data_IF_747967557108
#
_entry.id   IF_747967557108
#
_cell.length_a   1.000
_cell.length_b   1.000
_cell.length_c   1.000
_cell.angle_alpha   90.00
_cell.angle_beta   90.00
_cell.angle_gamma   90.00
#
_symmetry.space_group_name_H-M   'P 1'
#
loop_
_entity.id
_entity.type
_entity.pdbx_description
1 polymer ?
#
# COMPACT_ATOMS: atom_id res chain seq x y z
N UNK A 1 20.80 -9.75 13.01
CA UNK A 1 21.01 -9.87 11.39
C UNK A 1 20.53 -11.39 11.54
N UNK A 2 21.68 -12.20 11.22
CA UNK A 2 21.75 -13.71 11.03
C UNK A 2 20.39 -14.33 11.98
N UNK A 3 20.95 -14.31 12.74
CA UNK A 3 19.77 -14.71 13.99
C UNK A 3 18.41 -14.86 14.27
N UNK A 4 18.09 -12.97 13.82
CA UNK A 4 16.73 -12.58 13.47
C UNK A 4 16.24 -13.35 12.21
N UNK A 5 16.76 -13.62 11.00
CA UNK A 5 17.10 -13.84 10.09
C UNK A 5 16.37 -15.55 10.22
N UNK A 6 17.24 -16.19 10.73
CA UNK A 6 16.79 -17.31 11.12
C UNK A 6 15.71 -17.78 12.33
N UNK A 7 15.31 -16.51 13.38
CA UNK A 7 14.05 -16.82 13.96
C UNK A 7 12.67 -16.80 13.15
N UNK A 8 13.08 -15.88 12.09
CA UNK A 8 11.71 -15.02 10.90
C UNK A 8 11.42 -16.84 10.05
N UNK A 9 12.54 -16.96 10.12
CA UNK A 9 12.22 -18.35 8.78
C UNK A 9 11.76 -19.52 9.90
N UNK A 10 12.14 -19.87 11.10
CA UNK A 10 11.38 -20.45 12.30
C UNK A 10 10.32 -19.92 12.24
N UNK A 11 9.71 -19.01 12.54
CA UNK A 11 8.62 -18.61 12.57
C UNK A 11 8.02 -18.56 11.08
N UNK A 12 7.95 -18.30 10.25
CA UNK A 12 7.18 -18.52 9.15
C UNK A 12 6.96 -20.34 9.03
N UNK A 13 7.93 -20.96 9.18
CA UNK A 13 8.10 -22.25 8.86
C UNK A 13 6.56 -23.04 9.66
N UNK A 14 6.76 -22.65 11.13
CA UNK A 14 5.64 -23.13 11.51
C UNK A 14 4.05 -22.49 11.49
N UNK A 15 4.03 -21.33 11.18
CA UNK A 15 3.22 -20.69 10.71
C UNK A 15 2.36 -21.47 9.06
N UNK A 16 0.77 -21.29 9.73
CA UNK A 16 -0.14 -21.77 8.65
C UNK A 16 -0.87 -20.92 7.99
N UNK A 17 -1.69 -19.60 9.00
CA UNK A 17 -2.21 -18.60 8.50
C UNK A 17 -1.09 -17.63 8.31
N UNK A 18 -0.41 -16.98 7.52
CA UNK A 18 0.62 -15.43 7.88
C UNK A 18 -0.31 -14.84 6.94
N UNK A 19 -0.68 -13.35 7.37
CA UNK A 19 -0.92 -11.91 6.43
C UNK A 19 0.05 -11.17 6.79
N UNK A 20 0.29 -10.40 5.58
CA UNK A 20 1.29 -9.24 5.36
C UNK A 20 0.49 -8.55 5.37
N UNK A 21 1.03 -7.50 6.26
CA UNK A 21 0.81 -6.16 6.60
C UNK A 21 1.55 -4.95 5.78
N UNK A 22 1.16 -3.92 4.38
CA UNK A 22 2.52 -3.60 3.76
C UNK A 22 2.28 -1.86 3.74
N UNK A 23 3.18 -1.64 3.76
CA UNK A 23 3.26 0.34 3.41
C UNK A 23 4.59 0.45 2.06
N UNK A 24 4.80 1.30 2.09
CA UNK A 24 5.39 2.18 0.86
C UNK A 24 6.43 2.01 0.77
N UNK A 25 7.34 1.67 1.51
CA UNK A 25 8.28 0.92 1.96
C UNK A 25 9.16 -0.35 1.21
N UNK A 26 8.05 -1.13 0.93
CA UNK A 26 7.91 -2.19 0.68
C UNK A 26 8.40 -2.36 -1.47
N UNK A 27 8.01 -1.08 -2.06
CA UNK A 27 8.03 -0.23 -3.08
C UNK A 27 9.24 0.34 -3.40
N UNK A 28 10.24 0.82 -2.72
CA UNK A 28 10.93 0.99 -2.64
C UNK A 28 11.91 1.03 -3.67
N UNK A 29 12.32 -1.10 -3.46
CA UNK A 29 13.19 -1.66 -4.44
C UNK A 29 12.70 -1.53 -5.80
N UNK A 30 11.44 -1.22 -5.89
CA UNK A 30 10.81 -0.94 -7.50
C UNK A 30 11.05 -0.08 -7.87
N UNK A 31 11.72 1.12 -7.41
CA UNK A 31 12.00 2.49 -7.55
C UNK A 31 10.83 3.64 -7.96
N UNK A 32 9.85 2.78 -6.90
CA UNK A 32 8.85 3.86 -6.30
C UNK A 32 9.59 4.24 -4.88
N UNK A 33 9.11 5.78 -4.91
CA UNK A 33 9.77 6.36 -3.44
C UNK A 33 8.57 5.92 -2.53
N UNK A 34 9.04 6.48 -1.21
CA UNK A 34 8.11 6.18 -0.45
C UNK A 34 7.82 7.79 -0.02
N UNK A 35 6.29 7.84 1.09
CA UNK A 35 5.69 8.66 1.18
C UNK A 35 6.68 9.64 1.85
N UNK A 36 7.26 9.51 3.15
CA UNK A 36 7.77 10.25 4.14
C UNK A 36 9.16 9.87 4.61
N UNK A 37 9.79 9.04 4.25
CA UNK A 37 11.11 9.35 4.08
C UNK A 37 11.57 10.38 3.36
N UNK A 38 13.21 10.69 3.78
CA UNK A 38 13.94 11.82 3.22
C UNK A 38 14.14 11.30 2.09
N UNK A 39 13.65 12.10 0.62
CA UNK A 39 13.50 12.50 -0.38
C UNK A 39 12.00 11.29 -0.97
N UNK A 40 11.22 10.95 0.03
CA UNK A 40 10.12 10.61 -0.35
C UNK A 40 9.03 11.73 -1.13
N UNK A 41 7.78 11.38 -1.95
CA UNK A 41 6.57 12.17 -2.39
C UNK A 41 6.31 13.55 -1.25
N UNK A 42 6.26 13.11 0.03
CA UNK A 42 6.13 14.45 1.31
C UNK A 42 6.89 15.07 0.95
N UNK A 43 8.13 14.60 1.16
CA UNK A 43 9.35 15.31 1.56
C UNK A 43 9.99 16.25 0.06
N UNK A 44 9.53 16.16 -1.19
CA UNK A 44 9.41 16.66 -2.72
C UNK A 44 8.42 17.48 -2.31
N UNK A 45 7.22 17.23 -2.46
CA UNK A 45 6.23 18.33 -2.33
C UNK A 45 6.02 19.40 -1.57
N UNK A 46 6.70 19.11 0.01
CA UNK A 46 7.24 20.54 0.61
C UNK A 46 8.40 21.16 0.83
N UNK A 47 9.18 20.80 -0.34
CA UNK A 47 10.19 21.32 -0.95
C UNK A 47 9.78 22.50 -1.54
N UNK A 48 8.65 22.34 -2.45
CA UNK A 48 8.15 22.61 -3.53
C UNK A 48 6.87 23.99 -2.56
N UNK A 49 7.31 23.46 -1.54
CA UNK A 49 5.89 25.13 -0.83
C UNK A 49 4.60 24.49 -0.66
N UNK A 50 4.39 23.59 -0.95
CA UNK A 50 3.14 22.83 -0.50
C UNK A 50 2.57 21.50 -0.09
N UNK A 51 1.03 21.58 0.62
CA UNK A 51 0.96 20.04 1.55
C UNK A 51 0.77 18.99 1.02
N UNK A 52 1.21 18.19 1.20
CA UNK A 52 1.11 16.83 0.36
C UNK A 52 -0.16 16.42 0.99
N UNK A 53 -0.75 16.40 2.50
CA UNK A 53 -1.55 16.37 2.69
C UNK A 53 -3.36 16.83 1.89
N UNK A 54 -3.07 18.24 1.42
CA UNK A 54 -3.78 19.05 0.96
C UNK A 54 -3.88 18.52 -0.78
N UNK A 55 -2.68 18.21 -1.54
CA UNK A 55 -2.95 17.94 -2.81
C UNK A 55 -3.24 16.33 -2.46
N UNK A 56 -3.30 15.04 -1.88
CA UNK A 56 -4.00 14.31 -1.71
C UNK A 56 -5.49 14.09 -0.83
N UNK A 57 -6.31 15.09 -1.45
CA UNK A 57 -7.17 15.35 -0.46
C UNK A 57 -8.74 15.80 -1.18
N UNK A 58 -10.16 15.52 -0.90
CA UNK A 58 -11.12 15.85 -1.16
C UNK A 58 -11.37 17.00 -1.02
N UNK A 59 -10.60 18.40 -0.09
CA UNK A 59 -10.54 19.36 -0.80
C UNK A 59 -9.76 19.70 -1.86
N UNK A 60 -8.46 19.69 -2.31
CA UNK A 60 -7.90 19.72 -3.57
C UNK A 60 -8.71 19.58 -4.78
N UNK A 61 -9.41 18.16 -4.40
CA UNK A 61 -10.05 17.40 -5.78
C UNK A 61 -11.36 18.96 -5.74
N UNK A 62 -11.90 19.26 -4.84
CA UNK A 62 -12.92 20.04 -4.96
C UNK A 62 -12.72 21.72 -5.40
N UNK A 63 -12.13 22.14 -4.65
CA UNK A 63 -11.57 23.28 -5.04
C UNK A 63 -11.04 24.01 -6.18
N UNK A 64 -10.39 22.64 -6.51
CA UNK A 64 -9.54 22.83 -7.87
C UNK A 64 -8.72 21.11 -8.70
N UNK A 65 -9.90 20.91 -9.49
CA UNK A 65 -9.85 19.78 -10.56
C UNK A 65 -8.86 19.61 -11.33
N UNK A 66 -8.84 21.19 -12.11
CA UNK A 66 -7.97 20.93 -13.34
C UNK A 66 -6.43 20.40 -12.63
N UNK A 67 -6.27 21.34 -10.92
CA UNK A 67 -4.73 21.02 -10.58
C UNK A 67 -4.75 19.48 -9.73
N UNK A 68 -5.48 19.02 -9.16
CA UNK A 68 -5.76 17.53 -9.10
C UNK A 68 -5.66 16.54 -10.40
N UNK A 69 -5.63 17.23 -11.25
CA UNK A 69 -5.81 16.17 -12.19
C UNK A 69 -3.93 16.19 -12.73
N UNK A 70 -3.74 17.35 -12.95
CA UNK A 70 -2.13 17.72 -12.82
C UNK A 70 -1.27 17.19 -11.99
N UNK A 71 -1.77 17.02 -10.92
CA UNK A 71 -1.00 16.28 -9.96
C UNK A 71 -0.55 15.04 -10.11
N UNK A 72 -2.01 14.28 -10.15
CA UNK A 72 -1.93 12.33 -10.15
C UNK A 72 -1.04 12.37 -11.33
N UNK A 73 -1.53 13.12 -12.50
CA UNK A 73 -0.47 12.92 -13.83
C UNK A 73 0.94 12.79 -13.44
N UNK A 74 1.39 13.90 -12.78
CA UNK A 74 2.61 14.29 -12.86
C UNK A 74 3.60 13.40 -11.72
N UNK A 75 2.71 13.13 -10.92
CA UNK A 75 3.61 12.22 -9.10
C UNK A 75 2.77 11.14 -9.23
N UNK A 76 1.32 10.76 -9.55
CA UNK A 76 1.17 9.36 -8.96
C UNK A 76 1.27 8.25 -10.54
N UNK A 77 1.03 8.73 -11.20
CA UNK A 77 0.53 7.77 -12.70
C UNK A 77 2.50 7.34 -13.16
N UNK A 78 3.34 6.78 -12.17
CA UNK A 78 4.45 6.29 -12.47
C UNK A 78 4.59 4.76 -13.62
N UNK A 79 5.43 5.05 -14.49
CA UNK A 79 5.23 4.03 -15.49
C UNK A 79 6.34 3.17 -15.58
N UNK A 80 6.12 1.95 -15.76
CA UNK A 80 7.34 0.96 -16.05
C UNK A 80 7.92 0.38 -14.28
N UNK A 81 7.15 0.33 -13.42
CA UNK A 81 7.26 -0.19 -12.29
C UNK A 81 6.78 -0.99 -12.24
N UNK A 82 7.87 -2.59 -12.02
CA UNK A 82 7.83 -3.85 -11.81
C UNK A 82 7.78 -4.25 -10.43
N UNK A 83 7.08 -5.38 -10.02
CA UNK A 83 7.58 -6.26 -8.19
C UNK A 83 8.49 -6.34 -7.89
N UNK A 84 9.55 -6.15 -7.10
CA UNK A 84 10.41 -6.55 -6.54
C UNK A 84 10.49 -8.07 -5.73
N UNK A 85 11.60 -8.56 -5.16
CA UNK A 85 11.58 -9.90 -4.59
C UNK A 85 10.94 -9.45 -3.61
N UNK A 86 10.71 -8.84 -2.63
CA UNK A 86 9.38 -8.88 -1.50
C UNK A 86 8.44 -9.02 -2.05
N UNK A 87 7.86 -8.39 -2.89
CA UNK A 87 6.69 -8.46 -3.47
C UNK A 87 6.28 -10.29 -4.26
N UNK A 88 7.55 -10.33 -4.45
CA UNK A 88 7.21 -12.19 -5.25
C UNK A 88 7.46 -13.33 -4.19
N UNK A 89 8.32 -13.00 -2.72
CA UNK A 89 8.08 -13.93 -1.66
C UNK A 89 7.04 -13.76 -1.26
N UNK A 90 6.17 -12.54 -0.93
CA UNK A 90 4.89 -12.81 -0.38
C UNK A 90 3.87 -13.33 -1.50
N UNK A 91 4.23 -13.57 -2.91
CA UNK A 91 2.87 -14.13 -3.85
C UNK A 91 3.36 -15.84 -3.88
N UNK A 92 4.69 -15.87 -3.52
CA UNK A 92 5.29 -17.29 -3.08
C UNK A 92 4.78 -17.91 -2.05
N UNK A 93 4.46 -17.81 -0.87
CA UNK A 93 3.98 -18.19 0.34
C UNK A 93 2.15 -18.23 0.22
N UNK A 94 1.72 -17.23 -0.56
CA UNK A 94 0.39 -17.46 -0.86
C UNK A 94 0.18 -18.61 -1.88
N UNK A 95 0.75 -18.97 -2.50
CA UNK A 95 0.76 -19.84 -3.95
C UNK A 95 1.11 -21.29 -2.99
N UNK A 96 1.89 -20.89 -2.04
CA UNK A 96 2.27 -22.68 -1.46
C UNK A 96 1.04 -22.97 -0.49
N UNK A 97 0.16 -21.91 -0.09
CA UNK A 97 -0.88 -21.94 0.89
C UNK A 97 -0.47 -21.72 2.56
N UNK A 98 0.93 -21.09 2.37
CA UNK A 98 1.07 -20.70 4.16
C UNK A 98 0.50 -19.20 4.13
N UNK A 99 0.22 -18.81 3.46
CA UNK A 99 -0.53 -17.11 3.44
C UNK A 99 -1.86 -16.73 3.05
N UNK A 100 -2.62 -15.53 3.86
CA UNK A 100 -4.36 -15.43 3.98
C UNK A 100 -4.06 -14.39 2.63
N UNK A 101 -2.67 -13.46 2.33
CA UNK A 101 -2.53 -12.81 1.81
C UNK A 101 -2.30 -11.59 2.10
N UNK A 102 -2.47 -10.16 1.44
CA UNK A 102 -1.85 -8.95 1.93
C UNK A 102 -2.73 -7.92 2.13
N UNK A 103 -2.45 -7.06 3.25
CA UNK A 103 -3.23 -5.74 3.51
C UNK A 103 -2.50 -4.74 3.34
N UNK A 104 -2.79 -4.07 1.71
CA UNK A 104 -2.03 -3.29 1.80
C UNK A 104 -2.12 -1.57 1.68
N UNK A 105 -1.44 -0.55 2.38
CA UNK A 105 -1.52 0.62 1.79
C UNK A 105 -0.94 1.44 1.01
N UNK A 106 -0.28 0.50 -0.14
CA UNK A 106 0.69 0.91 -1.32
C UNK A 106 -0.86 0.86 -2.33
N UNK A 107 -1.09 2.25 -3.07
CA UNK A 107 -1.99 1.82 -4.48
C UNK A 107 -1.31 1.73 -5.61
N UNK A 108 -0.24 1.32 -5.63
CA UNK A 108 0.44 1.10 -6.98
C UNK A 108 0.33 -0.26 -7.85
N UNK A 109 0.05 -1.42 -7.22
CA UNK A 109 -0.72 -2.55 -7.77
C UNK A 109 0.14 -3.57 -7.29
N UNK A 110 1.56 -3.58 -7.14
CA UNK A 110 2.89 -4.20 -7.29
C UNK A 110 2.40 -5.42 -6.99
N UNK A 111 1.89 -5.67 -5.57
CA UNK A 111 0.81 -7.02 -5.04
C UNK A 111 -0.08 -8.18 -5.87
N UNK A 112 -0.64 -7.37 -6.73
CA UNK A 112 -1.62 -8.08 -7.60
C UNK A 112 -0.41 -8.45 -8.70
N UNK A 113 0.56 -7.33 -9.78
CA UNK A 113 1.25 -7.81 -10.68
C UNK A 113 2.49 -9.03 -10.39
N UNK A 114 2.95 -9.13 -8.85
CA UNK A 114 3.60 -10.13 -8.61
C UNK A 114 3.01 -11.75 -8.56
N UNK A 115 1.37 -11.26 -8.75
CA UNK A 115 0.88 -12.56 -8.29
C UNK A 115 -0.23 -13.00 -7.08
N UNK A 116 -0.09 -12.15 -6.08
CA UNK A 116 -1.15 -12.37 -4.74
C UNK A 116 -2.42 -12.07 -5.40
N UNK A 117 -3.05 -13.22 -5.03
CA UNK A 117 -4.56 -13.32 -5.48
C UNK A 117 -5.21 -12.07 -4.15
N UNK A 118 -5.35 -12.52 -3.22
CA UNK A 118 -5.68 -12.48 -1.90
C UNK A 118 -5.47 -10.80 -1.20
N UNK A 119 -5.24 -9.67 -2.35
CA UNK A 119 -4.52 -8.40 -1.72
C UNK A 119 -6.26 -7.32 -1.54
N UNK A 120 -5.92 -6.74 0.22
CA UNK A 120 -7.11 -5.60 0.18
C UNK A 120 -6.20 -4.40 0.41
N UNK A 121 -6.31 -3.57 -0.84
CA UNK A 121 -5.76 -2.36 -0.84
C UNK A 121 -6.70 -1.36 -0.07
N UNK A 122 -6.07 -0.76 1.33
CA UNK A 122 -6.65 -0.17 1.84
C UNK A 122 -7.01 1.12 1.77
N UNK A 123 -6.39 1.93 0.80
CA UNK A 123 -6.01 3.16 0.33
C UNK A 123 -6.37 3.21 -1.22
N UNK A 124 -7.05 2.21 -1.83
CA UNK A 124 -7.52 2.09 -3.06
C UNK A 124 -6.24 1.75 -4.20
N UNK A 125 -6.47 1.94 -5.69
CA UNK A 125 -5.34 1.74 -6.14
C UNK A 125 -5.52 2.57 -7.88
N UNK A 126 -4.51 2.65 -7.95
CA UNK A 126 -3.79 3.07 -9.46
C UNK A 126 -4.07 2.73 -10.85
N UNK A 127 -4.35 1.35 -10.70
CA UNK A 127 -4.93 0.32 -11.58
C UNK A 127 -6.29 0.57 -12.30
N UNK A 128 -6.95 1.39 -11.30
CA UNK A 128 -8.78 1.93 -11.70
C UNK A 128 -8.90 3.53 -11.64
N UNK A 129 -9.54 3.56 -12.55
CA UNK A 129 -9.90 5.14 -12.79
C UNK A 129 -11.67 4.76 -12.74
N UNK A 130 -12.31 6.16 -12.66
CA UNK A 130 -13.81 6.08 -12.49
C UNK A 130 -14.30 7.87 -12.94
N UNK A 131 -14.92 8.31 -13.72
CA UNK A 131 -15.97 9.43 -13.59
C UNK A 131 -16.73 9.90 -12.53
N UNK A 132 -16.40 11.15 -11.86
CA UNK A 132 -16.79 11.32 -10.53
C UNK A 132 -18.57 11.43 -10.67
N UNK A 133 -19.01 11.96 -11.92
CA UNK A 133 -20.65 11.67 -11.88
C UNK A 133 -21.31 10.88 -12.71
N UNK A 134 -20.87 9.42 -13.68
CA UNK A 134 -21.56 8.85 -14.11
C UNK A 134 -20.53 7.38 -13.68
N UNK A 135 -19.94 7.16 -12.67
CA UNK A 135 -19.31 6.38 -12.42
C UNK A 135 -18.23 5.33 -14.12
N UNK A 136 -18.65 5.80 -14.97
CA UNK A 136 -17.82 5.28 -15.91
C UNK A 136 -15.96 4.83 -15.78
N UNK A 137 -16.25 3.68 -15.93
CA UNK A 137 -14.50 2.92 -15.26
C UNK A 137 -13.56 3.22 -16.56
N UNK A 138 -11.92 3.39 -16.30
CA UNK A 138 -11.14 3.11 -17.09
C UNK A 138 -9.91 2.70 -16.39
N UNK A 139 -9.25 2.19 -17.08
CA UNK A 139 -7.62 1.05 -16.43
C UNK A 139 -6.76 2.00 -16.51
N UNK A 140 -5.60 1.67 -16.03
CA UNK A 140 -4.33 2.61 -15.74
C UNK A 140 -3.62 3.44 -17.26
N UNK A 141 -3.96 1.80 -18.10
CA UNK A 141 -3.26 1.91 -19.15
C UNK A 141 -4.07 2.66 -20.30
N UNK A 142 -5.61 2.81 -19.99
CA UNK A 142 -6.05 4.02 -21.43
C UNK A 142 -5.64 5.21 -20.48
N UNK A 143 -6.09 5.58 -19.54
CA UNK A 143 -5.64 7.09 -19.08
C UNK A 143 -4.37 7.56 -19.39
N UNK A 144 -3.24 6.42 -19.11
CA UNK A 144 -1.74 6.78 -19.21
C UNK A 144 -1.58 6.84 -20.72
N UNK A 145 -2.04 5.86 -21.63
CA UNK A 145 -1.97 5.95 -23.49
C UNK A 145 -2.41 7.27 -24.03
N UNK A 146 -3.81 7.02 -23.51
CA UNK A 146 -4.73 8.16 -24.18
C UNK A 146 -4.59 9.90 -23.70
N UNK A 147 -4.12 10.14 -22.44
CA UNK A 147 -4.14 10.85 -21.84
C UNK A 147 -5.15 11.20 -21.25
N UNK A 148 -6.33 10.24 -20.69
CA UNK A 148 -7.44 11.03 -20.65
C UNK A 148 -7.49 11.67 -19.60
N UNK A 149 -8.46 12.86 -18.99
CA UNK A 149 -8.79 13.80 -18.01
C UNK A 149 -10.14 13.30 -17.77
N UNK A 150 -10.92 13.47 -18.79
CA UNK A 150 -12.59 14.02 -18.53
C UNK A 150 -13.27 12.49 -19.34
N UNK A 151 -14.49 12.18 -18.93
CA UNK A 151 -14.96 11.07 -19.03
C UNK A 151 -15.64 11.35 -21.00
N UNK A 152 -15.16 10.59 -21.55
CA UNK A 152 -16.03 10.32 -22.65
C UNK A 152 -17.57 10.46 -22.81
N UNK A 153 -18.03 9.76 -21.76
CA UNK A 153 -19.81 9.76 -22.48
C UNK A 153 -20.12 10.64 -21.53
N UNK A 154 -19.51 11.98 -20.50
CA UNK A 154 -20.38 12.65 -20.05
C UNK A 154 -19.99 14.31 -19.36
N UNK A 155 -18.70 14.42 -20.05
CA UNK A 155 -17.59 15.02 -20.11
C UNK A 155 -16.69 15.99 -18.68
N UNK A 156 -17.45 14.64 -17.69
CA UNK A 156 -16.90 15.02 -16.58
C UNK A 156 -14.78 14.31 -16.05
N UNK A 157 -15.22 15.14 -14.87
CA UNK A 157 -13.32 14.70 -14.65
C UNK A 157 -13.70 13.17 -14.60
N UNK A 158 -12.39 12.52 -14.63
CA UNK A 158 -11.94 10.84 -14.24
C UNK A 158 -11.00 11.52 -12.94
N UNK A 159 -10.96 10.69 -12.02
CA UNK A 159 -10.05 10.04 -10.99
C UNK A 159 -9.74 8.95 -10.91
N UNK A 160 -8.46 9.01 -10.12
CA UNK A 160 -8.39 7.57 -9.59
C UNK A 160 -8.77 6.97 -8.41
N UNK A 161 -9.22 5.73 -8.46
CA UNK A 161 -10.01 5.11 -7.65
C UNK A 161 -8.80 4.76 -5.84
N UNK A 162 -8.60 5.98 -5.62
CA UNK A 162 -7.89 5.85 -4.43
C UNK A 162 -8.88 6.67 -3.53
N UNK A 163 -8.53 6.38 -2.17
CA UNK A 163 -8.93 7.24 -0.93
C UNK A 163 -8.10 8.44 -0.73
N UNK A 164 -8.74 9.39 -0.75
CA UNK A 164 -8.21 10.51 -0.80
C UNK A 164 -8.38 11.10 1.05
N UNK A 165 -7.40 12.28 1.34
CA UNK A 165 -7.70 12.46 2.93
C UNK A 165 -9.28 13.32 2.63
N UNK A 166 -9.91 13.27 4.04
CA UNK A 166 -11.15 13.33 3.87
C UNK A 166 -12.25 12.20 3.81
N UNK A 167 -11.65 11.58 2.88
CA UNK A 167 -12.43 9.96 2.40
C UNK A 167 -12.57 8.97 3.54
N UNK A 168 -13.44 8.08 3.49
CA UNK A 168 -13.52 6.85 4.26
C UNK A 168 -12.98 5.79 3.60
N UNK A 169 -12.34 4.70 3.94
CA UNK A 169 -11.97 3.63 3.54
C UNK A 169 -13.09 2.66 3.20
N UNK A 170 -12.67 2.12 1.92
CA UNK A 170 -13.76 1.26 1.81
C UNK A 170 -14.39 0.09 2.69
N UNK A 171 -15.96 0.06 2.97
CA UNK A 171 -16.26 -1.43 4.30
C UNK A 171 -15.65 -2.47 3.84
N UNK A 172 -16.24 -2.35 2.89
CA UNK A 172 -15.74 -3.94 2.08
C UNK A 172 -14.72 -4.54 2.54
N UNK A 173 -13.34 -3.48 1.85
CA UNK A 173 -11.91 -4.04 2.28
C UNK A 173 -11.84 -4.13 3.41
N UNK A 174 -12.06 -3.23 4.65
CA UNK A 174 -12.15 -3.45 5.87
C UNK A 174 -12.36 -4.27 6.74
N UNK A 175 -13.45 -4.79 6.12
CA UNK A 175 -13.96 -5.79 6.22
C UNK A 175 -13.51 -7.49 6.74
N UNK A 176 -12.98 -7.60 5.23
CA UNK A 176 -12.23 -8.44 4.30
C UNK A 176 -10.75 -8.45 5.52
N UNK A 177 -10.00 -7.52 5.52
CA UNK A 177 -8.81 -7.50 6.24
C UNK A 177 -8.95 -7.65 7.50
N UNK A 178 -9.88 -7.15 8.18
CA UNK A 178 -10.37 -7.65 9.47
C UNK A 178 -10.55 -8.91 9.86
N UNK A 179 -11.09 -9.46 9.15
CA UNK A 179 -11.55 -10.99 8.88
C UNK A 179 -10.06 -12.01 8.61
N UNK A 180 -9.09 -11.44 7.80
CA UNK A 180 -7.97 -11.81 7.51
C UNK A 180 -6.93 -12.08 8.85
N UNK A 181 -7.00 -10.95 9.59
CA UNK A 181 -6.34 -11.04 10.73
C UNK A 181 -6.86 -11.86 11.84
N UNK A 182 -7.88 -12.07 11.69
CA UNK A 182 -8.68 -12.49 12.85
C UNK A 182 -8.34 -13.98 12.90
N UNK A 183 -8.15 -14.42 11.48
CA UNK A 183 -7.71 -16.05 11.10
C UNK A 183 -6.32 -15.96 11.03
N UNK A 184 -5.45 -15.22 10.92
CA UNK A 184 -4.00 -15.35 11.21
C UNK A 184 -3.59 -15.82 12.42
N UNK A 185 -2.62 -16.12 12.20
CA UNK A 185 -1.60 -16.79 13.11
C UNK A 185 -0.51 -16.07 13.50
N UNK A 186 0.16 -15.51 12.17
CA UNK A 186 1.55 -14.63 12.18
C UNK A 186 0.61 -13.29 11.12
N UNK A 187 1.05 -12.03 12.04
CA UNK A 187 0.93 -11.12 11.20
C UNK A 187 2.68 -10.23 11.15
N UNK A 188 3.01 -10.12 9.53
CA UNK A 188 4.01 -9.47 9.20
C UNK A 188 3.97 -8.74 8.54
N UNK A 189 4.17 -6.99 9.21
CA UNK A 189 4.18 -6.22 9.23
C UNK A 189 6.20 -5.43 7.80
N UNK A 190 5.65 -5.23 6.79
CA UNK A 190 6.78 -4.87 6.17
C UNK A 190 6.30 -3.27 5.46
N UNK A 191 7.85 -2.61 5.93
CA UNK A 191 8.07 -1.55 4.96
C UNK A 191 6.71 -0.31 5.32
N UNK A 192 6.29 -0.63 6.51
CA UNK A 192 5.12 0.92 6.91
C UNK A 192 5.99 1.36 8.31
N UNK A 193 5.57 2.60 8.16
CA UNK A 193 6.12 3.48 9.87
C UNK A 193 4.77 3.03 11.08
N UNK A 194 3.75 2.59 10.34
CA UNK A 194 2.74 2.73 11.19
C UNK A 194 2.31 3.44 12.35
N UNK A 195 2.10 5.29 11.42
CA UNK A 195 1.42 6.33 12.02
C UNK A 195 0.33 6.82 11.22
N UNK A 196 0.02 5.90 9.65
CA UNK A 196 -1.00 6.69 9.04
C UNK A 196 -2.35 6.23 9.50
N UNK A 197 -2.98 6.53 10.36
CA UNK A 197 -4.59 6.27 10.51
C UNK A 197 -5.63 6.50 9.26
N UNK A 198 -6.84 5.66 9.16
CA UNK A 198 -6.96 4.41 10.14
C UNK A 198 -6.04 3.28 10.24
N UNK A 199 -5.26 3.12 9.34
CA UNK A 199 -4.64 1.95 8.69
C UNK A 199 -3.97 1.40 9.69
N UNK A 200 -2.74 2.35 10.11
CA UNK A 200 -1.85 1.83 11.81
C UNK A 200 -2.89 0.75 12.36
N UNK A 201 -4.01 1.27 12.54
CA UNK A 201 -4.91 0.43 13.70
C UNK A 201 -5.32 -0.64 13.79
N UNK A 202 -4.88 -0.86 12.37
CA UNK A 202 -5.31 -2.63 11.61
C UNK A 202 -4.11 -3.50 12.56
N UNK A 203 -3.27 -3.13 12.70
CA UNK A 203 -1.87 -3.96 13.61
C UNK A 203 -2.61 -4.39 14.89
N UNK A 204 -3.21 -3.68 15.73
CA UNK A 204 -3.93 -3.65 16.76
C UNK A 204 -5.25 -4.90 17.29
N UNK A 205 -5.65 -4.87 15.98
CA UNK A 205 -6.58 -6.01 15.46
C UNK A 205 -6.08 -7.36 15.48
N UNK A 206 -4.94 -7.43 15.45
CA UNK A 206 -4.24 -8.86 15.78
C UNK A 206 -4.16 -9.55 16.77
N UNK A 207 -4.14 -10.67 16.81
CA UNK A 207 -4.85 -11.64 18.26
C UNK A 207 -4.15 -13.02 17.72
N UNK A 208 -3.30 -13.40 16.83
CA UNK A 208 -2.43 -14.34 16.67
C UNK A 208 -1.24 -14.43 17.22
N UNK A 209 -0.16 -15.12 17.62
CA UNK A 209 0.86 -15.74 18.02
C UNK A 209 2.25 -15.23 17.87
N UNK A 210 2.49 -14.71 16.59
CA UNK A 210 3.81 -13.93 15.95
C UNK A 210 3.51 -12.04 15.24
N UNK A 211 3.84 -11.66 16.23
CA UNK A 211 3.75 -9.96 15.32
C UNK A 211 5.31 -9.96 14.38
N UNK A 212 5.59 -9.61 13.79
CA UNK A 212 6.74 -9.50 13.04
C UNK A 212 6.59 -8.26 12.51
N UNK A 213 8.05 -7.71 12.76
CA UNK A 213 7.94 -6.34 11.97
C UNK A 213 9.41 -6.01 11.33
N UNK A 214 9.64 -5.59 9.87
CA UNK A 214 10.27 -5.82 8.95
C UNK A 214 10.32 -4.45 8.27
N UNK A 215 11.30 -3.13 9.09
CA UNK A 215 10.95 -1.72 8.59
C UNK A 215 12.34 -0.75 8.75
N UNK A 216 13.18 -0.58 8.05
CA UNK A 216 14.17 0.24 8.31
C UNK A 216 14.26 0.72 9.56
N UNK A 217 12.74 2.18 9.93
CA UNK A 217 13.00 3.12 11.43
C UNK A 217 11.86 2.22 11.90
N UNK A 218 12.00 2.63 13.40
CA UNK A 218 11.59 2.64 14.07
C UNK A 218 10.02 2.90 14.55
N UNK A 219 9.21 2.06 14.84
CA UNK A 219 7.48 2.10 14.63
C UNK A 219 6.69 2.09 16.13
N UNK A 220 6.00 3.05 16.27
CA UNK A 220 5.14 2.70 17.68
C UNK A 220 4.81 1.58 17.97
N UNK A 221 4.76 -0.03 17.18
CA UNK A 221 4.20 -0.92 17.14
C UNK A 221 6.07 -2.27 17.95
N UNK A 222 6.95 -1.42 17.67
CA UNK A 222 8.00 -2.45 18.02
C UNK A 222 8.26 -3.22 19.52
N UNK A 223 8.08 -2.72 20.78
CA UNK A 223 7.81 -2.73 21.39
C UNK A 223 6.89 -3.66 21.94
N UNK A 224 5.90 -4.20 20.78
CA UNK A 224 4.97 -4.83 21.13
C UNK A 224 4.57 -6.38 19.99
N UNK A 225 6.15 -6.29 19.09
CA UNK A 225 6.05 -7.33 18.34
C UNK A 225 7.60 -8.05 18.86
N UNK A 226 7.19 -9.38 18.90
CA UNK A 226 7.91 -10.76 18.87
C UNK A 226 9.16 -10.59 18.17
N UNK A 227 9.14 -10.22 17.01
CA UNK A 227 10.92 -10.11 16.35
C UNK A 227 10.24 -8.71 15.30
N UNK A 228 11.25 -7.57 15.72
CA UNK A 228 11.68 -6.73 15.01
C UNK A 228 13.24 -6.86 14.23
N UNK A 229 13.05 -6.39 12.68
CA UNK A 229 14.00 -6.16 12.17
C UNK A 229 14.55 -4.75 11.55
N UNK A 230 14.78 -4.08 11.93
CA UNK A 230 15.86 -2.85 11.16
C UNK A 230 16.63 -2.77 9.95
N UNK A 231 16.32 -3.22 8.86
CA UNK A 231 16.99 -3.40 8.05
C UNK A 231 16.54 -3.01 6.55
N UNK A 232 17.28 -3.50 5.58
CA UNK A 232 16.59 -3.72 4.47
C UNK A 232 15.99 -5.29 3.91
N UNK A 233 14.80 -4.97 3.53
CA UNK A 233 13.52 -5.86 3.73
C UNK A 233 14.14 -7.05 2.60
N UNK A 234 14.73 -6.19 1.57
CA UNK A 234 15.63 -7.19 0.43
C UNK A 234 16.71 -8.07 0.37
N UNK A 235 17.07 -7.79 1.63
CA UNK A 235 18.38 -8.62 2.61
C UNK A 235 17.85 -9.96 3.07
N UNK A 236 16.33 -9.45 3.83
CA UNK A 236 15.67 -10.06 4.99
C UNK A 236 15.01 -11.51 4.11
N UNK A 237 14.68 -11.04 3.24
CA UNK A 237 13.38 -12.22 2.62
C UNK A 237 14.24 -13.61 0.90
#
# INVERSE_FOLDING_TARGET
MEKEIQLLKSILERSNNIVFFTGAGVSVASGIPDFRSMGGLFDEISKDGQSPEYLLSVDHLNDDKESFIDFYHKRLLIADKKPNIVHQWIAALEREHKSLGVITQNIDGLHSDAGSRHVDELHGTLNRFYCIKCYNEYSKSQVMENHIRYCEKCGQIIRPDIVLYGEMLNQNTVFRALEKLQKADTLVVLGSSLVVQPAAGFVSEFKGDNLIIINRDRTPYDQSADLVIHDDMTEVV
#
